data_IF_758646495725
#
_entry.id   IF_758646495725
#
_cell.length_a   1.000
_cell.length_b   1.000
_cell.length_c   1.000
_cell.angle_alpha   90.00
_cell.angle_beta   90.00
_cell.angle_gamma   90.00
#
_symmetry.space_group_name_H-M   'P 1'
#
loop_
_entity.id
_entity.type
_entity.pdbx_description
1 polymer ?
#
# COMPACT_ATOMS: atom_id res chain seq x y z
N UNK A 1 8.62 -12.68 6.29
CA UNK A 1 8.43 -10.62 6.18
C UNK A 1 10.05 -10.53 7.45
N UNK A 2 10.50 -9.50 6.99
CA UNK A 2 11.37 -8.58 7.91
C UNK A 2 10.73 -7.70 8.35
N UNK A 3 10.86 -7.45 9.82
CA UNK A 3 9.92 -6.19 10.36
C UNK A 3 10.46 -5.21 9.67
N UNK A 4 12.10 -4.80 9.69
CA UNK A 4 12.23 -3.55 9.63
C UNK A 4 12.16 -3.41 8.35
N UNK A 5 12.41 -4.12 7.19
CA UNK A 5 12.22 -3.68 6.02
C UNK A 5 10.06 -3.49 5.75
N UNK A 6 9.42 -3.82 6.25
CA UNK A 6 8.31 -3.97 6.59
C UNK A 6 7.74 -2.40 6.69
N UNK A 7 8.47 -1.60 7.99
CA UNK A 7 8.40 -0.48 9.12
C UNK A 7 8.65 0.58 7.80
N UNK A 8 10.07 0.63 7.29
CA UNK A 8 10.62 1.36 5.85
C UNK A 8 9.31 1.34 4.99
N UNK A 9 8.61 0.35 4.93
CA UNK A 9 8.02 0.18 3.78
C UNK A 9 6.52 1.19 3.74
N UNK A 10 5.84 0.81 5.04
CA UNK A 10 4.84 2.02 5.62
C UNK A 10 4.80 2.79 5.96
N UNK A 11 6.00 3.10 6.25
CA UNK A 11 6.38 4.77 6.30
C UNK A 11 6.66 5.28 4.81
N UNK A 12 7.20 4.57 3.77
CA UNK A 12 7.46 5.18 2.52
C UNK A 12 6.10 5.33 2.03
N UNK A 13 4.54 4.76 2.80
CA UNK A 13 4.00 4.61 1.64
C UNK A 13 2.46 4.32 2.55
N UNK A 14 2.64 5.27 3.62
CA UNK A 14 1.81 5.55 4.85
C UNK A 14 -0.04 5.73 4.25
N UNK A 15 0.06 6.77 3.46
CA UNK A 15 -0.80 7.16 2.44
C UNK A 15 -1.62 6.01 2.31
N UNK A 16 -1.41 4.85 1.52
CA UNK A 16 -1.89 4.15 0.56
C UNK A 16 -2.04 2.69 2.05
N UNK A 17 -1.52 2.74 3.02
CA UNK A 17 -2.15 1.94 4.26
C UNK A 17 -2.85 2.66 4.82
N UNK A 18 -3.28 3.58 5.06
CA UNK A 18 -4.39 4.27 5.84
C UNK A 18 -5.10 3.79 4.44
N UNK A 19 -5.46 4.00 3.34
CA UNK A 19 -6.25 3.68 2.37
C UNK A 19 -7.01 2.38 2.74
N UNK A 20 -6.20 1.29 2.54
CA UNK A 20 -5.92 -0.49 3.13
C UNK A 20 -6.84 -0.67 4.02
N UNK A 21 -6.76 0.18 5.04
CA UNK A 21 -7.14 0.31 6.16
C UNK A 21 -8.71 0.40 6.25
N UNK A 22 -9.15 0.82 5.49
CA UNK A 22 -10.63 1.58 5.22
C UNK A 22 -11.23 0.60 4.33
N UNK A 23 -10.83 -0.42 3.40
CA UNK A 23 -10.91 -1.64 3.12
C UNK A 23 -10.10 -1.95 1.52
N UNK A 24 -10.94 -2.40 1.06
CA UNK A 24 -10.55 -3.20 -0.57
C UNK A 24 -10.65 -1.73 -1.50
N UNK A 25 -9.46 -1.30 -2.48
CA UNK A 25 -9.43 -0.56 -3.79
C UNK A 25 -8.33 -0.64 -4.57
N UNK A 26 -9.31 0.08 -5.66
CA UNK A 26 -8.39 -0.26 -7.07
C UNK A 26 -7.43 0.22 -6.68
N UNK A 27 -6.30 -0.14 -7.62
CA UNK A 27 -4.87 0.87 -8.15
C UNK A 27 -5.19 2.06 -8.32
N UNK A 28 -6.21 2.16 -9.52
CA UNK A 28 -6.43 3.70 -9.90
C UNK A 28 -6.77 4.18 -8.93
N UNK A 29 -7.91 4.17 -7.97
CA UNK A 29 -8.44 4.83 -6.64
C UNK A 29 -7.24 5.81 -5.53
N UNK A 30 -6.49 4.65 -5.17
CA UNK A 30 -5.31 4.76 -4.87
C UNK A 30 -4.34 5.92 -5.36
N UNK A 31 -4.32 5.81 -6.68
CA UNK A 31 -3.23 7.24 -7.46
C UNK A 31 -3.96 8.22 -7.73
N UNK A 32 -5.22 8.32 -8.01
CA UNK A 32 -6.27 9.57 -7.57
C UNK A 32 -6.22 10.27 -5.88
N UNK A 33 -5.88 9.06 -4.91
CA UNK A 33 -6.16 9.94 -3.59
C UNK A 33 -4.74 10.19 -3.27
N UNK A 34 -3.69 9.78 -3.57
CA UNK A 34 -2.24 9.92 -3.50
C UNK A 34 -2.21 11.72 -4.68
N UNK A 35 -3.52 11.52 -5.66
CA UNK A 35 -3.28 13.11 -6.20
C UNK A 35 -3.85 13.93 -5.46
N UNK A 36 -5.32 13.94 -5.34
CA UNK A 36 -6.01 14.27 -5.03
C UNK A 36 -6.26 14.69 -3.39
N UNK A 37 -6.13 13.71 -2.56
CA UNK A 37 -5.69 13.86 -1.12
C UNK A 37 -4.59 14.59 -0.64
N UNK A 38 -3.77 13.93 -1.07
CA UNK A 38 -1.95 13.94 -0.57
C UNK A 38 -1.57 15.04 -1.41
N UNK A 39 -1.76 15.82 -2.38
CA UNK A 39 -1.42 16.85 -3.23
C UNK A 39 0.06 16.27 -4.20
N UNK A 40 -0.19 14.88 -4.00
CA UNK A 40 1.39 14.45 -4.99
C UNK A 40 0.97 14.79 -6.22
N UNK A 41 1.99 15.34 -7.06
CA UNK A 41 1.86 15.28 -8.68
C UNK A 41 2.15 13.83 -9.14
N UNK A 42 1.38 13.92 -10.04
CA UNK A 42 1.10 12.56 -10.89
C UNK A 42 2.24 11.44 -11.19
N UNK A 43 3.84 11.47 -11.12
CA UNK A 43 4.96 11.47 -11.33
C UNK A 43 5.43 10.87 -10.33
N UNK A 44 5.43 11.64 -8.76
CA UNK A 44 5.00 10.56 -7.69
C UNK A 44 4.70 9.74 -7.67
N UNK A 45 3.04 10.56 -7.73
CA UNK A 45 1.67 9.17 -7.22
C UNK A 45 2.31 7.79 -8.04
N UNK A 46 2.64 8.29 -9.71
CA UNK A 46 2.83 6.85 -10.54
C UNK A 46 4.37 5.97 -9.39
N UNK A 47 5.29 6.76 -9.06
CA UNK A 47 6.31 5.70 -8.73
C UNK A 47 6.07 5.08 -7.43
N UNK A 48 5.30 5.97 -6.44
CA UNK A 48 4.99 5.08 -5.27
C UNK A 48 4.19 3.87 -5.55
N UNK A 49 3.13 4.28 -6.42
CA UNK A 49 2.30 2.79 -6.98
C UNK A 49 3.51 1.68 -7.10
N UNK A 50 4.04 2.11 -8.43
CA UNK A 50 5.08 1.16 -8.94
C UNK A 50 6.06 0.37 -7.54
N UNK A 51 6.41 1.25 -6.71
CA UNK A 51 6.89 0.59 -5.63
C UNK A 51 6.22 -0.32 -4.46
N UNK A 52 5.24 0.63 -4.44
CA UNK A 52 4.37 -0.33 -3.45
C UNK A 52 3.70 -1.78 -4.19
N UNK A 53 3.58 -1.80 -5.23
CA UNK A 53 2.91 -2.73 -5.84
C UNK A 53 4.08 -4.26 -5.89
N UNK A 54 5.14 -3.84 -5.56
CA UNK A 54 6.50 -4.75 -5.62
C UNK A 54 7.16 -5.39 -4.39
N UNK A 55 6.74 -4.73 -3.40
CA UNK A 55 7.15 -4.52 -1.94
C UNK A 55 6.60 -6.16 -1.84
N UNK A 56 7.76 -6.98 -1.69
CA UNK A 56 7.78 -8.63 -1.09
C UNK A 56 7.29 -8.88 0.78
N UNK A 57 8.05 -7.05 1.35
CA UNK A 57 8.13 -7.35 2.88
C UNK A 57 6.83 -5.87 3.32
N UNK A 58 5.58 -6.32 2.65
CA UNK A 58 4.78 -5.07 2.97
C UNK A 58 3.21 -6.12 3.51
N UNK A 59 2.61 -5.42 4.28
CA UNK A 59 1.42 -5.62 4.92
C UNK A 59 0.19 -5.63 4.43
N UNK A 60 0.56 -5.53 2.25
CA UNK A 60 -0.73 -5.21 1.73
C UNK A 60 -0.65 -6.76 1.28
N UNK A 61 -2.07 -6.79 0.86
CA UNK A 61 -1.94 -7.97 -0.14
C UNK A 61 -3.00 -7.21 -1.43
N UNK A 62 -1.81 -7.87 -2.80
CA UNK A 62 -3.01 -7.37 -3.88
C UNK A 62 -3.71 -8.88 -4.71
N UNK A 63 -4.97 -8.25 -5.08
CA UNK A 63 -5.80 -8.67 -5.69
C UNK A 63 -5.46 -10.09 -7.07
N UNK A 64 -5.57 -11.14 -7.04
CA UNK A 64 -5.59 -12.53 -8.17
C UNK A 64 -5.10 -11.29 -9.70
N UNK A 65 -5.84 -10.64 -9.68
CA UNK A 65 -6.40 -9.82 -11.23
C UNK A 65 -5.51 -8.56 -10.85
N UNK A 66 -4.36 -8.27 -10.23
CA UNK A 66 -3.61 -7.43 -9.96
C UNK A 66 -4.61 -5.59 -9.70
N UNK A 67 -5.60 -5.45 -9.87
CA UNK A 67 -5.96 -4.52 -9.90
C UNK A 67 -6.25 -3.70 -8.75
N UNK A 68 -6.41 -4.60 -7.81
CA UNK A 68 -6.74 -4.21 -6.45
C UNK A 68 -6.09 -4.59 -4.94
N UNK A 69 -6.13 -3.85 -4.24
CA UNK A 69 -5.02 -4.48 -2.70
C UNK A 69 -6.46 -4.05 -1.34
N UNK A 70 -5.56 -4.58 -0.11
CA UNK A 70 -6.05 -4.74 0.91
C UNK A 70 -5.35 -4.88 1.70
N UNK A 71 -5.62 -4.66 3.58
CA UNK A 71 -4.70 -5.16 4.48
C UNK A 71 -4.17 -6.72 4.23
N UNK A 72 -3.59 -7.33 4.46
CA UNK A 72 -2.71 -8.57 4.27
C UNK A 72 -3.32 -9.00 6.32
N UNK A 73 -4.16 -9.57 6.43
CA UNK A 73 -4.70 -9.73 7.89
C UNK A 73 -3.96 -10.78 8.31
N UNK A 74 -3.26 -11.86 7.54
CA UNK A 74 -2.34 -12.68 8.28
C UNK A 74 -1.19 -12.39 8.51
N UNK A 75 -0.42 -11.60 7.59
CA UNK A 75 0.94 -10.72 7.97
C UNK A 75 0.60 -9.77 9.42
N UNK A 76 -0.88 -8.82 9.34
CA UNK A 76 -0.95 -8.33 10.23
C UNK A 76 -1.28 -8.65 11.92
N UNK A 77 -1.77 -10.16 11.72
CA UNK A 77 -1.98 -11.12 12.87
C UNK A 77 -0.61 -11.23 13.53
N UNK A 78 0.67 -11.66 12.49
CA UNK A 78 1.84 -11.74 13.15
C UNK A 78 2.29 -10.69 14.00
N UNK A 79 1.89 -9.54 13.87
CA UNK A 79 2.76 -8.51 14.91
C UNK A 79 1.71 -7.94 15.72
N UNK A 80 0.41 -8.72 16.27
CA UNK A 80 -0.44 -8.40 17.24
C UNK A 80 0.36 -9.49 18.92
N UNK A 81 1.54 -9.58 18.48
CA UNK A 81 2.57 -10.52 19.76
C UNK A 81 1.91 -9.75 20.78
#
# INVERSE_FOLDING_TARGET
MNIAETLKHLGNHWELYCLAGDGEYSLDKAKKYLMDKCGKPESTARAKMSAFRYARDSLIKISNDGKRYFMDLEKLNLLEI
#
